data_IF_139743328929
#
_entry.id   IF_139743328929
#
_cell.length_a   1.000
_cell.length_b   1.000
_cell.length_c   1.000
_cell.angle_alpha   90.00
_cell.angle_beta   90.00
_cell.angle_gamma   90.00
#
_symmetry.space_group_name_H-M   'P 1'
#
loop_
_entity.id
_entity.type
_entity.pdbx_description
1 polymer ?
#
# COMPACT_ATOMS: atom_id res chain seq x y z
N UNK A 1 -10.47 -5.26 9.80
CA UNK A 1 -11.71 -5.12 9.17
C UNK A 1 -11.89 -6.17 7.87
N UNK A 2 -12.85 -7.02 8.14
CA UNK A 2 -12.85 -8.38 6.43
C UNK A 2 -13.60 -6.88 5.42
N UNK A 3 -13.50 -7.96 4.23
CA UNK A 3 -14.65 -7.16 3.08
C UNK A 3 -16.16 -7.58 3.84
N UNK A 4 -16.67 -6.40 3.15
CA UNK A 4 -18.30 -6.49 3.80
C UNK A 4 -19.23 -7.50 2.52
N UNK A 5 -18.73 -7.21 1.58
CA UNK A 5 -19.36 -8.51 0.45
C UNK A 5 -18.60 -8.66 -0.39
N UNK A 6 -18.80 -10.41 -0.90
CA UNK A 6 -18.07 -10.94 -2.02
C UNK A 6 -18.96 -11.02 -3.05
N UNK A 7 -18.27 -10.66 -4.68
CA UNK A 7 -18.89 -10.96 -5.75
C UNK A 7 -18.36 -12.26 -6.70
N UNK A 8 -19.06 -13.44 -6.50
CA UNK A 8 -18.21 -14.25 -7.44
C UNK A 8 -18.53 -14.28 -8.84
N UNK A 9 -17.70 -15.12 -9.61
CA UNK A 9 -17.80 -14.94 -10.89
C UNK A 9 -18.88 -15.17 -11.71
N UNK A 10 -20.00 -14.66 -11.30
CA UNK A 10 -21.15 -14.72 -11.79
C UNK A 10 -21.82 -13.48 -11.60
N UNK A 11 -21.08 -12.66 -10.49
CA UNK A 11 -21.77 -11.33 -10.64
C UNK A 11 -22.65 -11.73 -9.23
N UNK A 12 -22.81 -12.87 -8.51
CA UNK A 12 -23.75 -12.62 -7.14
C UNK A 12 -23.21 -11.75 -6.32
N UNK A 13 -23.64 -11.33 -5.11
CA UNK A 13 -23.56 -11.26 -4.08
C UNK A 13 -23.61 -12.54 -3.26
N UNK A 14 -22.18 -12.60 -2.93
CA UNK A 14 -22.55 -13.62 -1.41
C UNK A 14 -21.99 -13.19 -0.29
N UNK A 15 -22.16 -13.76 0.45
CA UNK A 15 -22.09 -13.68 2.09
C UNK A 15 -20.75 -14.47 2.61
N UNK A 16 -20.15 -13.63 3.61
CA UNK A 16 -18.69 -14.45 4.15
C UNK A 16 -18.98 -15.93 4.59
N UNK A 17 -20.23 -16.29 4.70
CA UNK A 17 -20.69 -17.29 5.12
C UNK A 17 -20.20 -18.32 3.77
N UNK A 18 -21.15 -18.05 2.93
CA UNK A 18 -21.18 -18.71 1.64
C UNK A 18 -19.86 -18.57 1.26
N UNK A 19 -19.84 -17.35 1.13
CA UNK A 19 -17.46 -17.69 0.68
C UNK A 19 -17.07 -18.59 1.04
N UNK A 20 -16.75 -18.36 2.45
CA UNK A 20 -16.17 -20.01 3.29
C UNK A 20 -16.84 -21.42 2.83
N UNK A 21 -18.36 -21.60 2.76
CA UNK A 21 -18.55 -22.95 2.39
C UNK A 21 -17.95 -22.92 0.72
N UNK A 22 -18.19 -22.30 -0.48
CA UNK A 22 -17.68 -22.47 -1.65
C UNK A 22 -16.41 -22.65 -1.57
N UNK A 23 -14.91 -22.20 -0.41
CA UNK A 23 -13.74 -22.37 -0.66
C UNK A 23 -13.63 -24.16 -0.15
N UNK A 24 -14.41 -23.81 0.90
CA UNK A 24 -14.38 -25.54 1.68
C UNK A 24 -14.76 -26.58 0.36
N UNK A 25 -15.69 -26.71 0.01
CA UNK A 25 -15.96 -27.55 -1.32
C UNK A 25 -14.77 -27.92 -2.53
N UNK A 26 -13.92 -26.82 -2.70
CA UNK A 26 -12.96 -26.50 -3.82
C UNK A 26 -11.90 -26.99 -3.18
N UNK A 27 -11.41 -27.58 -1.71
CA UNK A 27 -10.68 -28.12 -1.41
C UNK A 27 -9.13 -27.44 -1.02
N UNK A 28 -9.09 -26.03 -1.65
CA UNK A 28 -7.92 -25.05 -1.49
C UNK A 28 -8.06 -24.74 0.20
N UNK A 29 -6.61 -25.00 0.79
CA UNK A 29 -6.47 -25.21 1.92
C UNK A 29 -6.57 -23.87 2.47
N UNK A 30 -7.15 -23.01 3.87
CA UNK A 30 -7.43 -22.72 4.34
C UNK A 30 -6.23 -21.70 5.12
N UNK A 31 -5.29 -21.20 4.14
CA UNK A 31 -4.41 -20.45 4.90
C UNK A 31 -5.16 -19.25 5.45
N UNK A 32 -5.23 -19.25 6.94
CA UNK A 32 -5.91 -17.92 7.80
C UNK A 32 -4.58 -16.72 7.64
N UNK A 33 -3.93 -17.00 6.93
CA UNK A 33 -2.63 -15.79 7.13
C UNK A 33 -3.07 -15.14 5.71
N UNK A 34 -3.92 -14.00 5.61
CA UNK A 34 -3.96 -13.13 4.73
C UNK A 34 -6.20 -12.33 3.85
N UNK A 35 -5.99 -11.98 4.48
CA UNK A 35 -7.52 -11.79 4.78
C UNK A 35 -8.40 -11.81 3.74
N UNK A 36 -9.72 -12.08 3.98
CA UNK A 36 -11.04 -12.11 2.93
C UNK A 36 -10.86 -11.95 1.36
N UNK A 37 -10.58 -10.92 1.19
CA UNK A 37 -9.77 -9.88 0.15
C UNK A 37 -8.87 -11.24 -0.30
N UNK A 38 -7.92 -10.99 0.08
CA UNK A 38 -6.68 -12.05 -0.59
C UNK A 38 -7.34 -13.79 -1.12
N UNK A 39 -7.68 -14.01 -0.57
CA UNK A 39 -8.79 -15.13 -0.27
C UNK A 39 -9.90 -15.09 -2.18
N UNK A 40 -10.71 -14.36 -1.81
CA UNK A 40 -11.39 -14.06 -3.02
C UNK A 40 -11.18 -13.89 -3.87
N UNK A 41 -9.73 -12.88 -4.05
CA UNK A 41 -9.08 -12.62 -5.22
C UNK A 41 -8.27 -13.70 -6.36
N UNK A 42 -8.23 -14.72 -4.95
CA UNK A 42 -7.45 -15.97 -5.80
C UNK A 42 -8.81 -17.18 -6.51
N UNK A 43 -9.58 -16.87 -6.20
CA UNK A 43 -10.90 -17.75 -6.58
C UNK A 43 -11.79 -17.01 -7.71
N UNK A 44 -10.98 -15.86 -8.11
CA UNK A 44 -11.43 -15.23 -9.35
C UNK A 44 -12.78 -14.17 -8.85
N UNK A 45 -12.32 -14.15 -7.55
CA UNK A 45 -14.19 -13.10 -6.60
C UNK A 45 -13.22 -11.70 -6.43
N UNK A 46 -14.37 -11.07 -6.74
CA UNK A 46 -14.19 -9.67 -6.19
C UNK A 46 -14.55 -9.20 -4.43
N UNK A 47 -13.84 -8.50 -3.80
CA UNK A 47 -14.43 -7.89 -2.62
C UNK A 47 -14.40 -6.73 -2.23
N UNK A 48 -15.58 -6.52 -2.02
CA UNK A 48 -15.74 -4.74 -1.94
C UNK A 48 -15.88 -4.31 -0.27
N UNK A 49 -15.45 -3.58 0.54
CA UNK A 49 -15.20 -3.03 1.19
C UNK A 49 -16.04 -1.80 1.53
N UNK A 50 -16.79 -1.19 2.04
CA UNK A 50 -17.44 -0.22 2.70
C UNK A 50 -16.14 0.86 3.09
N UNK A 51 -15.82 2.13 2.80
CA UNK A 51 -15.47 3.17 3.51
C UNK A 51 -16.50 4.50 4.22
N UNK A 52 -16.05 5.03 5.01
CA UNK A 52 -16.52 6.10 5.26
C UNK A 52 -17.24 7.30 4.21
N UNK A 53 -16.06 7.11 3.06
CA UNK A 53 -16.58 8.03 2.11
C UNK A 53 -16.64 7.37 0.96
N UNK A 54 -16.75 6.10 0.79
CA UNK A 54 -16.83 5.81 -0.72
C UNK A 54 -16.77 4.18 -0.45
N UNK A 55 -15.66 3.25 -1.54
CA UNK A 55 -15.72 2.25 -1.60
C UNK A 55 -14.21 1.29 -1.92
N UNK A 56 -13.63 0.29 -1.36
CA UNK A 56 -12.99 -0.12 -1.85
C UNK A 56 -12.64 -1.28 -2.43
N UNK A 57 -12.66 -1.66 -3.46
CA UNK A 57 -12.63 -2.99 -4.57
C UNK A 57 -11.70 -3.26 -4.29
N UNK A 58 -11.28 -4.98 -4.09
CA UNK A 58 -9.94 -6.27 -4.64
C UNK A 58 -10.45 -6.88 -5.86
N UNK A 59 -9.83 -6.93 -6.22
CA UNK A 59 -10.66 -8.47 -7.69
C UNK A 59 -9.21 -8.80 -8.06
N UNK A 60 -8.77 -9.68 -8.55
CA UNK A 60 -7.61 -10.07 -9.46
C UNK A 60 -8.23 -10.27 -11.42
N UNK A 61 -7.48 -9.17 -11.86
CA UNK A 61 -8.02 -8.24 -13.24
C UNK A 61 -7.24 -9.69 -13.95
N UNK A 62 -6.71 -10.69 -13.96
CA UNK A 62 -6.60 -12.21 -14.68
C UNK A 62 -7.76 -12.89 -14.25
N UNK A 63 -8.38 -12.94 -13.74
CA UNK A 63 -9.04 -13.60 -12.92
C UNK A 63 -10.64 -13.37 -12.23
N UNK A 64 -10.80 -12.14 -12.23
CA UNK A 64 -12.11 -11.74 -12.71
C UNK A 64 -12.87 -11.62 -13.69
N UNK A 65 -14.05 -12.63 -13.32
CA UNK A 65 -15.08 -12.82 -15.02
C UNK A 65 -15.95 -11.01 -15.47
N UNK A 66 -16.39 -11.54 -16.48
CA UNK A 66 -17.27 -10.07 -16.79
C UNK A 66 -18.42 -9.93 -16.10
N UNK A 67 -19.15 -10.96 -15.65
CA UNK A 67 -20.42 -10.73 -14.84
C UNK A 67 -19.84 -10.07 -13.74
N UNK A 68 -19.08 -10.13 -13.04
CA UNK A 68 -18.76 -9.80 -11.74
C UNK A 68 -18.50 -8.48 -11.64
N UNK A 69 -16.82 -8.33 -13.13
CA UNK A 69 -16.91 -6.58 -13.52
C UNK A 69 -18.22 -5.65 -13.68
N UNK A 70 -19.09 -6.39 -14.44
CA UNK A 70 -20.53 -5.46 -14.66
C UNK A 70 -20.84 -5.05 -13.38
N UNK A 71 -21.00 -6.15 -12.37
CA UNK A 71 -21.56 -6.38 -10.53
C UNK A 71 -20.68 -5.08 -10.06
N UNK A 72 -19.23 -4.78 -10.29
CA UNK A 72 -18.65 -4.05 -9.41
C UNK A 72 -19.22 -2.61 -10.08
N UNK A 73 -19.21 -2.68 -11.25
CA UNK A 73 -20.08 -1.00 -11.89
C UNK A 73 -21.16 -1.04 -11.58
N UNK A 74 -21.71 -2.18 -11.49
CA UNK A 74 -23.06 -1.18 -11.00
C UNK A 74 -23.36 -0.89 -9.56
N UNK A 75 -22.59 -1.48 -8.68
CA UNK A 75 -22.41 -1.13 -7.59
C UNK A 75 -21.79 0.30 -6.98
N UNK A 76 -20.59 0.58 -7.96
CA UNK A 76 -19.92 2.08 -7.62
C UNK A 76 -21.24 2.81 -8.35
N UNK A 77 -22.15 2.30 -9.51
CA UNK A 77 -22.78 3.48 -10.07
C UNK A 77 -24.22 3.54 -8.64
N UNK A 78 -24.41 2.72 -8.44
CA UNK A 78 -25.53 2.83 -7.24
C UNK A 78 -25.29 3.85 -5.90
N UNK A 79 -24.16 3.27 -5.72
CA UNK A 79 -23.32 4.12 -4.26
C UNK A 79 -22.91 5.46 -4.47
N UNK A 80 -23.22 5.97 -5.94
CA UNK A 80 -22.38 7.49 -6.60
C UNK A 80 -23.53 8.90 -5.73
N UNK A 81 -24.57 8.08 -5.41
CA UNK A 81 -25.21 9.37 -4.15
C UNK A 81 -24.21 9.76 -3.59
N UNK A 82 -22.96 8.99 -2.82
CA UNK A 82 -22.28 9.26 -1.93
C UNK A 82 -21.39 10.41 -2.85
N UNK A 83 -20.67 11.19 -2.33
CA UNK A 83 -18.97 11.47 -2.72
C UNK A 83 -18.46 10.79 -2.95
N UNK A 84 -18.25 9.69 -3.72
CA UNK A 84 -17.50 8.49 -3.09
C UNK A 84 -16.16 8.34 -3.79
N UNK A 85 -15.34 8.19 -3.04
CA UNK A 85 -13.89 7.48 -3.49
C UNK A 85 -13.57 6.14 -3.77
N UNK A 86 -13.70 5.84 -4.61
CA UNK A 86 -13.67 4.45 -5.07
C UNK A 86 -12.24 3.81 -4.97
N UNK A 87 -11.30 2.64 -4.22
CA UNK A 87 -10.34 2.56 -4.45
C UNK A 87 -10.58 1.18 -5.06
N UNK A 88 -9.78 1.26 -6.13
CA UNK A 88 -9.69 -0.49 -7.12
C UNK A 88 -8.01 -1.06 -6.58
N UNK A 89 -8.16 -2.26 -5.80
CA UNK A 89 -7.27 -3.00 -5.74
C UNK A 89 -7.06 -4.12 -6.57
N UNK A 90 -5.81 -3.89 -7.11
CA UNK A 90 -5.67 -5.30 -8.39
C UNK A 90 -4.62 -5.95 -7.76
N UNK A 91 -5.01 -7.17 -7.49
CA UNK A 91 -4.24 -8.71 -7.02
C UNK A 91 -3.42 -8.87 -8.18
N UNK A 92 -1.86 -8.55 -8.04
CA UNK A 92 -0.97 -9.72 -9.07
C UNK A 92 -0.39 -10.97 -8.93
N UNK A 93 -0.80 -11.27 -7.83
CA UNK A 93 -0.35 -12.95 -7.31
C UNK A 93 0.40 -13.14 -6.22
N UNK A 94 1.10 -11.49 -5.75
CA UNK A 94 1.82 -11.59 -4.87
C UNK A 94 1.30 -10.44 -3.55
N UNK A 95 0.86 -9.75 -4.35
CA UNK A 95 0.11 -8.65 -3.40
C UNK A 95 -0.89 -7.67 -4.37
N UNK A 96 -1.20 -6.39 -3.78
CA UNK A 96 -2.03 -5.37 -4.43
C UNK A 96 -1.27 -4.48 -4.86
N UNK A 97 -2.29 -3.71 -6.12
CA UNK A 97 -1.96 -2.70 -6.27
C UNK A 97 -3.25 -1.56 -6.38
N UNK A 98 -3.27 -0.60 -5.74
CA UNK A 98 -4.24 0.60 -5.31
C UNK A 98 -3.92 1.52 -6.52
N UNK A 99 -5.57 1.74 -6.26
CA UNK A 99 -5.69 3.08 -7.54
C UNK A 99 -7.04 3.54 -6.91
N UNK A 100 -6.94 4.93 -6.71
CA UNK A 100 -8.13 5.54 -6.48
C UNK A 100 -8.53 6.47 -7.68
N UNK A 101 -9.62 6.64 -7.65
CA UNK A 101 -10.35 6.96 -8.81
C UNK A 101 -11.74 8.29 -7.83
N UNK A 102 -11.95 9.77 -7.96
CA UNK A 102 -12.40 10.88 -7.93
C UNK A 102 -14.07 10.73 -8.36
N UNK A 103 -14.30 9.84 -9.35
CA UNK A 103 -15.75 9.79 -9.99
C UNK A 103 -15.98 8.33 -10.10
N UNK A 104 -17.64 8.15 -9.71
CA UNK A 104 -17.96 6.56 -9.67
C UNK A 104 -17.56 6.30 -11.69
N UNK A 105 -17.96 7.41 -12.56
CA UNK A 105 -17.64 6.98 -14.12
C UNK A 105 -16.08 6.64 -14.53
N UNK A 106 -15.10 7.47 -13.90
CA UNK A 106 -13.71 7.23 -14.05
C UNK A 106 -13.19 5.80 -13.34
N UNK A 107 -13.79 5.19 -12.33
CA UNK A 107 -14.00 3.51 -11.58
C UNK A 107 -14.47 2.94 -12.71
N UNK A 108 -15.95 3.33 -13.24
CA UNK A 108 -16.40 2.13 -14.54
C UNK A 108 -15.87 2.04 -15.48
N UNK A 109 -14.93 3.59 -15.94
CA UNK A 109 -14.34 3.61 -17.49
C UNK A 109 -13.08 2.49 -17.23
N UNK A 110 -12.19 2.74 -15.90
CA UNK A 110 -11.25 1.81 -15.79
C UNK A 110 -11.83 0.68 -15.89
N UNK A 111 -12.83 0.06 -15.42
CA UNK A 111 -12.99 -1.67 -15.15
C UNK A 111 -13.33 -1.78 -16.39
N UNK A 112 -14.03 -1.21 -17.47
CA UNK A 112 -14.50 -1.13 -18.35
C UNK A 112 -13.20 -1.23 -19.84
N UNK A 113 -11.92 -0.61 -19.68
CA UNK A 113 -11.06 -0.63 -20.30
C UNK A 113 -10.25 -2.37 -19.63
N UNK A 114 -10.31 -3.05 -18.35
CA UNK A 114 -9.94 -4.20 -17.92
C UNK A 114 -10.54 -5.15 -18.50
N UNK A 115 -12.35 -5.06 -18.77
CA UNK A 115 -12.68 -6.36 -19.44
C UNK A 115 -12.24 -6.18 -21.09
N UNK A 116 -11.97 -4.72 -21.55
CA UNK A 116 -12.27 -4.47 -22.91
C UNK A 116 -10.52 -5.30 -23.62
N UNK A 117 -9.02 -5.81 -22.52
CA UNK A 117 -8.02 -6.34 -22.80
C UNK A 117 -7.67 -6.93 -21.95
N UNK A 118 -8.09 -8.22 -21.82
CA UNK A 118 -7.33 -9.34 -21.52
C UNK A 118 -5.95 -9.85 -21.67
N UNK A 119 -4.96 -8.48 -20.92
CA UNK A 119 -3.46 -9.40 -21.24
C UNK A 119 -2.93 -7.48 -21.00
N UNK A 120 -3.78 -6.21 -21.10
CA UNK A 120 -3.21 -5.44 -20.70
C UNK A 120 -3.25 -5.72 -19.32
N UNK A 121 -1.60 -5.76 -18.71
CA UNK A 121 -0.97 -5.71 -17.53
C UNK A 121 -1.50 -4.55 -17.17
N UNK A 122 -2.48 -4.83 -15.56
CA UNK A 122 -2.68 -3.51 -14.56
C UNK A 122 -1.10 -2.86 -14.59
N UNK A 123 -0.95 -1.60 -15.24
CA UNK A 123 0.28 -1.72 -15.80
C UNK A 123 0.62 -1.07 -14.35
N UNK A 124 0.75 -0.99 -13.61
CA UNK A 124 1.45 0.03 -12.14
C UNK A 124 0.62 0.78 -12.01
N UNK A 125 -0.38 0.57 -10.89
CA UNK A 125 -1.12 1.52 -10.28
C UNK A 125 -0.67 2.67 -10.10
N UNK A 126 -1.40 4.04 -9.43
CA UNK A 126 -0.66 5.35 -8.53
C UNK A 126 0.70 4.48 -8.13
N UNK A 127 0.65 3.80 -7.88
CA UNK A 127 1.86 3.20 -6.91
C UNK A 127 2.32 2.18 -7.13
N UNK A 128 3.84 1.96 -7.44
CA UNK A 128 4.48 1.07 -7.75
C UNK A 128 5.77 0.95 -7.33
N UNK A 129 6.22 -0.16 -6.69
CA UNK A 129 7.32 -1.29 -6.16
C UNK A 129 8.09 -1.97 -6.99
N UNK A 130 9.15 -1.57 -7.39
CA UNK A 130 10.22 -2.65 -7.64
C UNK A 130 11.11 -3.21 -7.02
N UNK A 131 11.78 -4.11 -6.53
CA UNK A 131 12.84 -4.76 -5.30
C UNK A 131 13.97 -4.23 -6.56
N UNK A 132 14.99 -3.51 -5.73
CA UNK A 132 16.58 -2.77 -6.18
C UNK A 132 17.03 -3.65 -5.54
N UNK A 133 18.41 -4.14 -6.22
CA UNK A 133 19.64 -4.82 -5.56
C UNK A 133 20.56 -3.53 -5.15
N UNK A 134 20.82 -3.95 -3.68
CA UNK A 134 21.52 -3.03 -2.88
C UNK A 134 22.30 -2.37 -3.58
N UNK A 135 23.12 -2.63 -4.81
CA UNK A 135 24.34 -2.43 -5.39
C UNK A 135 23.68 -0.90 -6.76
N UNK A 136 22.30 -1.49 -6.94
CA UNK A 136 21.91 -0.30 -7.90
C UNK A 136 21.15 1.10 -7.39
N UNK A 137 21.57 1.03 -5.43
CA UNK A 137 21.42 2.28 -5.02
C UNK A 137 22.33 3.22 -4.95
N UNK A 138 21.59 4.91 -4.48
CA UNK A 138 22.37 5.43 -4.35
C UNK A 138 23.33 5.94 -3.27
N UNK A 139 24.73 5.65 -3.34
CA UNK A 139 25.91 5.59 -2.28
C UNK A 139 25.61 5.84 -1.26
N UNK A 140 24.79 6.86 -0.98
CA UNK A 140 24.30 7.34 0.69
C UNK A 140 23.55 6.48 1.17
N UNK A 141 22.46 6.12 0.47
CA UNK A 141 21.59 5.33 0.81
C UNK A 141 22.20 3.75 1.29
N UNK A 142 23.12 3.22 0.20
CA UNK A 142 23.94 2.04 0.45
C UNK A 142 24.38 2.49 2.09
N UNK A 143 25.22 3.10 2.53
CA UNK A 143 25.65 3.48 3.71
C UNK A 143 24.77 3.21 4.91
N UNK A 144 23.83 3.80 4.93
CA UNK A 144 22.81 3.80 5.57
C UNK A 144 22.38 1.57 5.90
N UNK A 145 22.23 1.22 5.08
CA UNK A 145 21.99 -0.03 4.44
C UNK A 145 23.31 -0.86 5.74
N UNK A 146 24.43 -0.37 5.25
CA UNK A 146 25.98 -0.97 5.17
C UNK A 146 25.75 -0.57 6.92
N UNK A 147 25.72 0.68 7.37
CA UNK A 147 25.90 0.59 8.95
C UNK A 147 24.94 -0.17 9.90
N UNK A 148 23.25 -0.27 9.06
CA UNK A 148 22.39 -0.97 9.66
C UNK A 148 23.33 -3.00 9.74
N UNK A 149 23.52 -3.15 9.13
CA UNK A 149 24.22 -4.66 8.26
C UNK A 149 25.35 -4.68 9.51
N UNK A 150 26.54 -4.00 9.75
CA UNK A 150 27.37 -4.42 10.73
C UNK A 150 27.26 -4.21 12.08
N UNK A 151 26.15 -4.07 12.86
CA UNK A 151 25.50 -3.85 13.69
C UNK A 151 24.37 -4.97 13.84
N UNK A 152 23.87 -5.62 12.70
CA UNK A 152 22.87 -6.29 12.52
C UNK A 152 21.50 -6.05 12.97
N UNK A 153 21.17 -4.54 13.53
CA UNK A 153 20.04 -4.39 13.53
C UNK A 153 19.70 -4.24 15.11
N UNK A 154 21.10 -4.25 15.67
CA UNK A 154 21.44 -4.00 17.23
C UNK A 154 21.45 -2.72 17.80
N UNK A 155 21.83 -1.52 16.89
CA UNK A 155 22.44 -0.44 16.98
C UNK A 155 20.91 0.31 18.08
N UNK A 156 21.53 1.31 18.95
CA UNK A 156 20.07 1.86 18.98
C UNK A 156 20.04 2.77 17.36
N UNK A 157 18.50 2.98 17.83
CA UNK A 157 17.85 3.69 16.76
C UNK A 157 18.20 5.28 16.67
N UNK A 158 18.65 5.86 18.14
CA UNK A 158 19.35 7.11 17.82
C UNK A 158 20.51 7.32 17.15
N UNK A 159 21.73 6.60 17.34
CA UNK A 159 22.90 6.41 16.45
C UNK A 159 22.77 6.08 15.13
N UNK A 160 21.82 5.08 14.88
CA UNK A 160 21.35 5.14 13.29
C UNK A 160 20.82 6.18 12.79
N UNK A 161 19.84 6.89 13.43
CA UNK A 161 19.27 8.30 13.08
C UNK A 161 20.08 9.07 12.70
N UNK A 162 21.31 9.59 13.57
CA UNK A 162 22.38 10.11 13.41
C UNK A 162 23.20 9.79 12.26
N UNK A 163 23.74 8.70 11.95
CA UNK A 163 23.89 8.61 10.54
C UNK A 163 22.94 8.74 9.46
N UNK A 164 21.71 8.29 10.02
CA UNK A 164 21.11 8.41 8.66
C UNK A 164 20.80 9.90 8.43
N UNK A 165 20.71 10.75 9.41
CA UNK A 165 20.66 12.71 8.94
C UNK A 165 21.34 12.79 8.36
N UNK A 166 22.69 12.67 8.74
CA UNK A 166 23.97 13.06 8.29
C UNK A 166 24.12 12.28 6.54
N UNK A 167 23.63 11.03 6.07
CA UNK A 167 23.51 10.73 4.83
C UNK A 167 22.34 11.26 3.93
N UNK A 168 20.99 11.13 4.28
CA UNK A 168 19.35 11.41 4.08
C UNK A 168 19.55 13.03 3.71
N UNK A 169 20.44 13.75 4.30
CA UNK A 169 20.34 15.32 4.38
C UNK A 169 19.22 15.17 5.82
N UNK A 170 18.77 15.08 6.79
CA UNK A 170 17.68 15.01 7.16
C UNK A 170 16.17 14.37 7.08
N UNK A 171 16.41 13.60 6.23
CA UNK A 171 15.18 13.31 4.96
C UNK A 171 14.81 11.50 5.58
N UNK A 172 13.94 11.43 6.80
CA UNK A 172 13.70 10.17 7.36
C UNK A 172 12.34 10.29 8.14
N UNK A 173 11.83 9.24 8.34
CA UNK A 173 10.35 9.20 9.85
C UNK A 173 10.86 7.77 10.24
N UNK A 174 10.41 7.56 11.36
CA UNK A 174 10.73 6.40 12.73
C UNK A 174 9.13 5.96 12.57
N UNK A 175 8.97 4.96 12.73
CA UNK A 175 8.00 4.08 12.86
C UNK A 175 8.09 2.87 13.90
N UNK A 176 6.77 3.00 14.92
CA UNK A 176 6.95 1.86 15.79
C UNK A 176 5.75 1.30 15.67
N UNK A 177 5.75 -0.52 15.43
CA UNK A 177 5.20 -1.37 15.70
C UNK A 177 3.91 -0.94 16.89
N UNK A 178 2.51 -1.05 17.00
CA UNK A 178 2.35 -1.52 18.61
C UNK A 178 2.19 -2.47 18.56
N UNK A 179 2.35 -3.09 19.78
CA UNK A 179 2.12 -4.66 20.36
C UNK A 179 1.13 -5.01 20.13
N UNK A 180 0.45 -6.40 19.53
CA UNK A 180 -0.25 -7.14 19.30
C UNK A 180 -1.13 -6.48 18.17
N UNK A 181 -0.91 -5.44 17.26
CA UNK A 181 -0.85 -4.43 16.40
C UNK A 181 -1.08 -4.75 15.08
N UNK A 182 -1.91 -4.49 14.09
CA UNK A 182 -1.62 -4.29 12.75
C UNK A 182 -0.87 -2.71 12.35
N UNK A 183 -1.05 -1.49 13.07
CA UNK A 183 -0.74 -0.27 13.18
C UNK A 183 0.54 0.39 13.73
N UNK A 184 1.37 0.75 13.38
CA UNK A 184 2.43 1.98 13.13
C UNK A 184 2.04 2.93 13.78
N UNK A 185 3.22 3.64 14.85
CA UNK A 185 2.97 5.29 15.82
C UNK A 185 4.44 5.31 14.90
N UNK A 186 3.83 7.07 14.82
CA UNK A 186 5.18 7.66 14.14
C UNK A 186 5.65 8.50 15.20
N UNK A 187 6.82 7.92 15.30
CA UNK A 187 7.72 7.97 16.78
C UNK A 187 8.41 9.53 16.17
N UNK A 188 9.27 9.83 15.08
CA UNK A 188 10.21 10.75 15.10
C UNK A 188 10.26 11.12 13.51
N UNK A 189 10.61 12.15 12.90
CA UNK A 189 11.02 12.48 11.37
C UNK A 189 11.67 13.68 11.26
N UNK A 190 12.44 13.66 10.20
CA UNK A 190 13.57 14.68 9.76
C UNK A 190 12.97 15.77 9.43
N UNK A 191 13.18 17.21 9.52
CA UNK A 191 13.18 18.33 9.40
C UNK A 191 13.50 18.84 7.84
N UNK A 192 13.84 18.05 6.92
CA UNK A 192 13.94 18.50 5.60
C UNK A 192 12.97 17.64 4.45
N UNK A 193 12.22 17.44 5.21
CA UNK A 193 10.74 16.25 4.22
C UNK A 193 10.04 17.96 3.95
N UNK A 194 9.51 17.59 2.97
CA UNK A 194 8.33 18.49 2.58
C UNK A 194 7.63 19.05 3.25
N UNK A 195 7.11 20.67 2.66
CA UNK A 195 5.91 21.30 4.23
C UNK A 195 5.31 20.72 4.34
N UNK A 196 4.32 20.00 3.73
CA UNK A 196 2.92 19.37 3.66
C UNK A 196 3.22 17.80 4.81
N UNK A 197 4.60 17.23 3.82
CA UNK A 197 4.51 16.06 4.78
C UNK A 197 5.14 16.66 5.96
N UNK A 198 5.76 17.71 6.56
CA UNK A 198 5.90 17.93 7.80
C UNK A 198 4.66 18.55 8.74
N UNK A 199 4.12 19.39 8.32
CA UNK A 199 2.72 20.02 9.04
C UNK A 199 1.83 18.29 9.12
N UNK A 200 1.79 17.34 8.01
CA UNK A 200 1.54 15.99 8.86
C UNK A 200 2.30 15.47 9.97
N UNK A 201 3.10 15.05 10.05
CA UNK A 201 4.33 14.25 10.73
C UNK A 201 4.13 15.00 12.35
N UNK A 202 3.76 16.44 12.09
CA UNK A 202 4.32 16.99 13.47
C UNK A 202 2.78 16.76 14.07
N UNK A 203 1.78 17.37 13.16
CA UNK A 203 0.02 16.48 14.06
C UNK A 203 0.14 15.16 14.05
N UNK A 204 0.73 14.40 13.55
CA UNK A 204 0.46 12.73 14.42
C UNK A 204 1.41 12.22 14.76
N UNK A 205 2.81 12.92 15.86
CA UNK A 205 3.89 12.12 16.08
C UNK A 205 2.90 11.22 17.23
N UNK A 206 3.41 10.59 17.40
CA UNK A 206 2.78 9.71 18.77
C UNK A 206 1.47 9.20 18.88
N UNK A 207 0.71 9.59 17.73
CA UNK A 207 -0.30 8.92 17.31
C UNK A 207 -0.42 7.39 16.81
N UNK A 208 -1.30 6.37 16.61
CA UNK A 208 -1.41 5.50 16.02
C UNK A 208 -1.99 5.56 14.88
N UNK A 209 -0.85 5.32 13.45
CA UNK A 209 -1.44 5.75 11.84
C UNK A 209 -2.86 5.23 11.76
N UNK A 210 -3.55 5.91 11.27
CA UNK A 210 -5.38 5.56 11.27
C UNK A 210 -5.50 5.16 9.81
N UNK A 211 -6.49 4.20 9.62
CA UNK A 211 -6.80 4.11 8.28
C UNK A 211 -7.62 4.71 8.13
N UNK A 212 -8.10 6.19 8.42
CA UNK A 212 -9.07 7.21 7.64
C UNK A 212 -7.75 8.53 7.38
N UNK A 213 -6.62 8.31 7.19
CA UNK A 213 -6.22 9.30 6.84
C UNK A 213 -6.00 9.66 5.54
N UNK A 214 -5.77 10.44 5.03
CA UNK A 214 -6.32 11.25 3.67
C UNK A 214 -5.08 10.51 2.44
N UNK A 215 -3.99 9.97 3.06
CA UNK A 215 -2.92 8.89 2.38
C UNK A 215 -3.14 7.55 2.72
N UNK A 216 -4.06 6.96 2.68
CA UNK A 216 -4.88 5.87 3.21
C UNK A 216 -3.77 4.71 2.48
N UNK A 217 -4.17 5.25 0.81
CA UNK A 217 -3.33 4.20 -0.14
C UNK A 217 -1.95 4.46 -0.20
N UNK A 218 -1.20 5.52 0.27
CA UNK A 218 0.53 5.61 0.58
C UNK A 218 0.52 4.41 1.67
N UNK A 219 -0.58 4.68 2.41
CA UNK A 219 -0.14 4.00 3.98
C UNK A 219 -0.13 2.57 3.79
N UNK A 220 -1.16 2.24 3.25
CA UNK A 220 -1.52 0.87 2.98
C UNK A 220 -0.40 -0.32 2.20
N UNK A 221 -0.08 0.87 1.46
CA UNK A 221 1.15 0.06 0.64
C UNK A 221 2.60 0.71 1.06
N UNK A 222 2.76 1.27 2.32
CA UNK A 222 3.94 1.33 2.97
C UNK A 222 3.87 0.04 4.47
N UNK A 223 2.69 -0.45 4.66
CA UNK A 223 2.19 -1.04 5.68
C UNK A 223 2.83 -2.39 5.45
N UNK A 224 2.61 -2.93 4.10
CA UNK A 224 3.16 -4.10 3.72
C UNK A 224 4.59 -4.60 3.55
N UNK A 225 4.97 -3.32 3.09
CA UNK A 225 6.70 -3.30 3.19
C UNK A 225 7.14 -3.41 4.38
N UNK A 226 6.86 -2.64 5.62
CA UNK A 226 7.07 -2.21 6.67
C UNK A 226 7.01 -3.60 7.51
N UNK A 227 5.82 -4.39 7.31
CA UNK A 227 5.63 -5.76 8.25
C UNK A 227 6.87 -6.86 7.28
N UNK A 228 6.47 -6.79 5.85
CA UNK A 228 8.11 -7.61 5.49
C UNK A 228 9.21 -7.29 6.12
N UNK A 229 9.96 -6.23 5.63
CA UNK A 229 11.14 -5.98 6.55
C UNK A 229 11.26 -6.42 8.03
N UNK A 230 10.51 -6.40 8.61
CA UNK A 230 10.07 -6.47 10.12
C UNK A 230 9.76 -7.94 10.22
N UNK A 231 9.66 -8.67 9.67
CA UNK A 231 9.23 -10.29 9.79
C UNK A 231 10.37 -10.68 9.29
N UNK A 232 10.94 -10.41 8.36
CA UNK A 232 12.01 -10.56 7.70
C UNK A 232 13.66 -10.14 8.65
N UNK A 233 13.45 -9.55 9.14
CA UNK A 233 14.76 -8.92 9.60
C UNK A 233 15.75 -8.31 9.02
N UNK A 234 15.09 -7.86 7.75
CA UNK A 234 16.22 -7.65 6.81
C UNK A 234 15.91 -5.77 6.40
N UNK A 235 16.84 -5.18 5.89
CA UNK A 235 16.71 -4.63 5.20
C UNK A 235 15.94 -4.34 3.95
N UNK A 236 15.02 -3.55 3.53
CA UNK A 236 13.96 -3.44 2.05
C UNK A 236 14.85 -2.64 1.58
N UNK A 237 14.94 -2.60 0.26
CA UNK A 237 15.56 -1.21 -0.83
C UNK A 237 14.00 -1.91 -1.66
N UNK A 238 13.70 -0.50 -1.94
CA UNK A 238 12.33 -0.65 -3.58
C UNK A 238 13.10 0.83 -4.30
N UNK A 239 12.80 0.42 -5.64
CA UNK A 239 12.17 1.88 -6.16
C UNK A 239 10.71 1.98 -6.43
N UNK A 240 10.51 3.46 -5.84
CA UNK A 240 8.89 3.09 -5.64
C UNK A 240 8.66 4.06 -6.56
N UNK A 241 7.39 4.08 -7.53
CA UNK A 241 6.97 4.79 -8.13
C UNK A 241 5.62 5.55 -8.00
N UNK A 242 5.46 6.85 -8.21
CA UNK A 242 4.30 7.24 -7.77
C UNK A 242 3.54 8.23 -8.30
N UNK A 243 2.42 8.05 -9.13
CA UNK A 243 1.23 8.78 -9.66
C UNK A 243 1.07 9.74 -9.00
N UNK A 244 1.33 11.19 -8.49
CA UNK A 244 0.72 11.98 -7.56
C UNK A 244 0.01 13.06 -8.16
N UNK A 245 -1.56 13.28 -7.72
CA UNK A 245 -2.29 14.36 -8.05
C UNK A 245 -2.07 15.16 -7.02
N UNK A 246 -1.43 16.81 -7.56
CA UNK A 246 -1.24 18.01 -6.60
C UNK A 246 -2.59 18.41 -6.25
N UNK A 247 -3.49 18.89 -5.23
CA UNK A 247 -4.37 19.91 -5.43
C UNK A 247 -4.39 20.56 -6.21
N UNK A 248 -3.32 21.18 -7.16
CA UNK A 248 -3.69 22.54 -7.90
C UNK A 248 -2.78 21.63 -9.05
N UNK A 249 -2.89 21.23 -9.99
CA UNK A 249 -1.77 21.27 -11.28
C UNK A 249 -1.96 19.36 -11.80
N UNK A 250 -1.20 19.30 -12.62
CA UNK A 250 -1.63 18.14 -13.92
C UNK A 250 -1.00 17.10 -12.71
N UNK A 251 -1.87 15.71 -13.12
CA UNK A 251 -0.53 14.55 -12.21
C UNK A 251 0.71 14.50 -12.95
N UNK A 252 1.50 13.78 -11.79
CA UNK A 252 2.81 14.20 -12.23
C UNK A 252 2.77 12.46 -11.76
N UNK A 253 4.13 11.82 -12.40
CA UNK A 253 4.78 10.83 -11.98
C UNK A 253 6.12 11.12 -11.39
N UNK A 254 6.28 10.33 -9.81
CA UNK A 254 7.48 10.84 -9.17
C UNK A 254 8.25 8.97 -9.33
N UNK A 255 9.30 9.47 -9.01
CA UNK A 255 10.16 7.79 -8.71
C UNK A 255 11.59 8.32 -8.01
N UNK A 256 11.34 7.58 -6.85
CA UNK A 256 11.86 7.87 -5.44
C UNK A 256 12.84 6.35 -5.09
N UNK A 257 13.79 6.53 -4.29
CA UNK A 257 14.07 5.27 -3.46
C UNK A 257 13.75 5.05 -2.09
N UNK A 258 13.39 4.37 -2.07
CA UNK A 258 12.74 3.53 -0.33
C UNK A 258 13.93 2.93 0.36
N UNK A 259 14.24 3.18 1.53
CA UNK A 259 14.32 1.89 2.30
C UNK A 259 14.01 1.88 3.39
N UNK A 260 13.51 1.03 4.15
CA UNK A 260 13.35 0.28 5.13
C UNK A 260 14.46 -0.55 5.93
N UNK A 261 14.24 -0.07 7.28
CA UNK A 261 15.45 -0.31 8.13
C UNK A 261 14.70 -0.83 9.15
N UNK A 262 14.49 -2.43 9.59
CA UNK A 262 14.08 -2.97 10.69
C UNK A 262 15.11 -2.92 12.10
N UNK A 263 14.36 -2.54 13.11
CA UNK A 263 15.38 -3.17 14.78
C UNK A 263 14.64 -4.10 15.58
N UNK A 264 15.66 -4.53 15.88
CA UNK A 264 15.45 -6.03 16.97
C UNK A 264 14.94 -5.64 18.66
N UNK A 265 15.46 -4.21 19.02
CA UNK A 265 15.02 -4.27 20.55
C UNK A 265 13.74 -3.70 20.52
N UNK A 266 12.87 -3.20 19.78
CA UNK A 266 11.97 -2.28 20.10
C UNK A 266 10.89 -2.54 19.20
N UNK A 267 10.65 -3.07 18.37
CA UNK A 267 9.52 -3.26 17.02
C UNK A 267 9.61 -1.63 16.78
N UNK A 268 10.83 -1.20 16.21
CA UNK A 268 10.69 -0.18 15.60
C UNK A 268 11.05 -0.01 14.29
N UNK A 269 11.21 1.14 13.38
CA UNK A 269 11.32 0.85 11.99
C UNK A 269 11.96 2.34 11.52
N UNK A 270 13.27 2.18 10.64
CA UNK A 270 13.27 3.63 10.26
C UNK A 270 13.21 3.23 8.84
N UNK A 271 12.31 4.54 7.96
CA UNK A 271 12.41 4.41 6.99
C UNK A 271 12.70 6.11 5.91
N UNK A 272 13.76 5.62 5.38
CA UNK A 272 14.48 6.36 4.36
C UNK A 272 13.90 7.01 2.84
N UNK A 273 13.79 7.99 2.57
CA UNK A 273 13.15 8.09 1.25
C UNK A 273 13.75 9.42 0.85
N UNK A 274 14.04 9.00 -0.45
CA UNK A 274 15.64 9.48 -1.30
C UNK A 274 14.24 10.05 -2.57
N UNK A 275 13.95 11.51 -2.41
CA UNK A 275 13.46 11.88 -3.79
C UNK A 275 14.90 12.41 -4.71
N UNK A 276 14.82 12.08 -6.25
CA UNK A 276 15.85 12.75 -7.12
C UNK A 276 15.97 14.79 -6.49
N UNK A 277 17.13 14.93 -6.14
CA UNK A 277 16.99 16.23 -5.66
C UNK A 277 16.63 17.71 -6.89
N UNK A 278 15.70 17.20 -7.75
CA UNK A 278 15.23 18.36 -9.01
C UNK A 278 13.92 18.36 -8.94
N UNK A 279 13.01 18.18 -8.06
CA UNK A 279 11.60 17.74 -8.20
C UNK A 279 11.11 17.56 -7.05
N UNK A 280 10.39 18.56 -6.56
CA UNK A 280 9.31 18.81 -5.58
C UNK A 280 8.91 20.19 -5.53
N UNK A 281 7.32 20.61 -6.56
CA UNK A 281 6.80 21.99 -6.81
C UNK A 281 5.63 21.60 -5.63
#
# INVERSE_FOLDING_TARGET
>A
MAADIVIDERGEIISTHQFVERRRRLKQPVVVFGGLERAACRLGFAAVRQLRLGLQLFFSPEALETAALVRLAYLIRDSASMRSVVVLSAWDGADFSHRIVRSASEAIGLLASMASSPGNRYSRGPLSRLAVKRQDMPSRLQRCVDGWTDDAGRADVELLTGIVQQQTNDRFVTFERVDGSPSFVLRDYGRNNPGHALRWYEGNIGKPLRSDDLDLAYHWFCNGAYRNALALQHPLCELVEAHVQPPKGSPMRRRYHRIILPFYKKSRQLVLVATQPHCLC
#
